data_IF_478847813736
#
_entry.id   IF_478847813736
#
_cell.length_a   1.000
_cell.length_b   1.000
_cell.length_c   1.000
_cell.angle_alpha   90.00
_cell.angle_beta   90.00
_cell.angle_gamma   90.00
#
_symmetry.space_group_name_H-M   'P 1'
#
loop_
_entity.id
_entity.type
_entity.pdbx_description
1 polymer ?
#
# COMPACT_ATOMS: atom_id res chain seq x y z
N UNK A 1 7.95 -0.30 21.08
CA UNK A 1 7.70 -1.12 20.30
C UNK A 1 6.84 -0.89 19.20
N UNK A 2 6.99 -1.07 17.96
CA UNK A 2 5.92 -0.09 17.22
C UNK A 2 5.40 -2.16 16.21
N UNK A 3 4.45 -1.73 15.72
CA UNK A 3 3.52 -2.90 15.06
C UNK A 3 3.62 -2.31 13.95
N UNK A 4 3.36 -3.61 12.28
CA UNK A 4 3.05 -3.16 11.43
C UNK A 4 1.75 -2.68 11.13
N UNK A 5 1.46 -2.33 9.58
CA UNK A 5 -0.06 -2.30 9.03
C UNK A 5 -0.65 -3.47 9.55
N UNK A 6 -1.47 -4.12 9.53
CA UNK A 6 -1.88 -4.98 9.50
C UNK A 6 -2.71 -5.76 8.26
N UNK A 7 -1.84 -7.18 7.92
CA UNK A 7 -3.10 -7.48 6.90
C UNK A 7 -3.77 -8.45 7.51
N UNK A 8 -4.96 -8.23 6.49
CA UNK A 8 -6.43 -9.40 6.46
C UNK A 8 -6.38 -10.84 5.76
N UNK A 9 -6.11 -11.54 6.02
CA UNK A 9 -6.41 -12.98 5.01
C UNK A 9 -8.11 -13.72 5.70
N UNK A 10 -8.79 -13.27 4.78
CA UNK A 10 -10.11 -13.23 5.02
C UNK A 10 -10.16 -15.42 4.23
N UNK A 11 -11.33 -15.95 4.71
CA UNK A 11 -11.55 -16.96 4.22
C UNK A 11 -10.27 -18.33 4.36
N UNK A 12 -9.78 -18.73 5.39
CA UNK A 12 -9.13 -19.54 5.75
C UNK A 12 -9.99 -20.84 6.30
N UNK A 13 -9.99 -21.95 5.55
CA UNK A 13 -10.62 -23.60 5.94
C UNK A 13 -9.98 -23.69 6.99
N UNK A 14 -10.17 -24.23 8.13
CA UNK A 14 -9.55 -24.80 9.04
C UNK A 14 -10.50 -26.10 9.63
N UNK A 15 -10.39 -26.99 10.08
CA UNK A 15 -11.39 -27.91 10.87
C UNK A 15 -12.31 -27.41 11.66
N UNK A 16 -12.35 -26.25 12.41
CA UNK A 16 -12.84 -25.93 13.12
C UNK A 16 -13.57 -24.48 11.95
N UNK A 17 -13.55 -24.79 10.73
CA UNK A 17 -14.83 -24.01 10.12
C UNK A 17 -13.96 -23.04 9.31
N UNK A 18 -14.90 -21.81 8.62
CA UNK A 18 -13.95 -20.86 8.07
C UNK A 18 -13.48 -19.98 9.55
N UNK A 19 -11.80 -19.22 9.41
CA UNK A 19 -11.74 -18.41 9.85
C UNK A 19 -10.89 -17.23 8.86
N UNK A 20 -11.18 -16.04 9.71
CA UNK A 20 -10.39 -14.50 9.16
C UNK A 20 -9.25 -14.33 9.67
N UNK A 21 -8.21 -14.29 9.54
CA UNK A 21 -7.13 -14.04 10.63
C UNK A 21 -6.47 -12.53 10.20
N UNK A 22 -6.19 -11.69 11.32
CA UNK A 22 -5.34 -10.31 11.15
C UNK A 22 -3.58 -10.98 11.19
N UNK A 23 -3.08 -10.65 10.39
CA UNK A 23 -1.12 -11.52 10.42
C UNK A 23 -0.80 -9.45 10.36
N UNK A 24 0.22 -9.39 11.49
CA UNK A 24 1.03 -8.18 11.61
C UNK A 24 2.54 -8.71 12.57
N UNK A 25 3.59 -7.80 11.85
CA UNK A 25 4.91 -7.83 12.67
C UNK A 25 5.11 -6.93 13.70
N UNK A 26 5.86 -6.82 14.57
CA UNK A 26 6.46 -5.82 15.09
C UNK A 26 8.26 -5.62 15.29
N UNK A 27 8.46 -4.52 16.34
CA UNK A 27 9.75 -4.65 15.78
C UNK A 27 10.94 -5.81 17.16
N UNK A 28 10.75 -6.61 17.65
CA UNK A 28 10.87 -7.76 18.15
C UNK A 28 11.43 -9.39 16.92
N UNK A 29 11.06 -8.65 15.70
CA UNK A 29 11.23 -9.72 14.59
C UNK A 29 9.79 -10.91 14.82
N UNK A 30 8.75 -10.77 15.38
CA UNK A 30 7.68 -11.43 15.79
C UNK A 30 6.57 -10.85 14.82
N UNK A 31 6.07 -11.74 14.52
CA UNK A 31 4.81 -12.11 13.44
C UNK A 31 3.67 -12.39 14.19
N UNK A 32 2.44 -12.02 14.17
CA UNK A 32 1.36 -12.55 15.28
C UNK A 32 0.38 -12.34 14.30
N UNK A 33 -0.27 -13.99 14.28
CA UNK A 33 -1.72 -13.73 13.44
C UNK A 33 -2.64 -14.09 14.78
N UNK A 34 -3.53 -13.07 14.47
CA UNK A 34 -5.00 -13.21 15.13
C UNK A 34 -6.24 -13.25 14.74
N UNK A 35 -7.07 -13.65 15.52
CA UNK A 35 -8.71 -14.06 14.61
C UNK A 35 -8.89 -13.00 14.47
N UNK A 36 -9.84 -12.48 13.73
CA UNK A 36 -10.29 -10.86 13.29
C UNK A 36 -11.18 -10.40 14.08
N UNK A 37 -11.50 -11.13 14.86
CA UNK A 37 -12.74 -10.76 16.11
C UNK A 37 -11.90 -10.34 17.52
N UNK A 38 -10.24 -10.13 17.03
CA UNK A 38 -9.33 -9.79 18.12
C UNK A 38 -9.60 -10.65 19.15
N UNK A 39 -10.12 -11.87 19.60
CA UNK A 39 -10.36 -12.37 20.78
C UNK A 39 -9.34 -14.16 20.94
N UNK A 40 -8.75 -13.83 19.94
CA UNK A 40 -7.64 -15.03 20.55
C UNK A 40 -6.36 -15.25 19.25
N UNK A 41 -5.36 -15.48 19.91
CA UNK A 41 -3.86 -15.76 19.45
C UNK A 41 -4.20 -16.93 18.81
N UNK A 42 -3.68 -16.98 17.31
CA UNK A 42 -3.97 -18.14 16.23
C UNK A 42 -2.30 -19.12 16.39
N UNK A 43 -1.16 -17.98 15.90
CA UNK A 43 0.13 -18.60 15.95
C UNK A 43 1.02 -17.17 16.11
N UNK A 44 2.51 -17.48 16.70
CA UNK A 44 2.70 -16.09 15.95
C UNK A 44 4.64 -16.72 16.19
N UNK A 45 5.39 -16.38 15.32
CA UNK A 45 6.32 -16.56 14.61
C UNK A 45 7.61 -15.86 14.95
N UNK A 46 8.94 -16.28 15.60
CA UNK A 46 9.97 -15.36 15.82
C UNK A 46 10.52 -15.66 14.59
N UNK A 47 11.13 -14.20 13.56
CA UNK A 47 11.84 -14.68 12.10
C UNK A 47 13.48 -15.03 12.62
N UNK A 48 13.79 -14.02 13.46
CA UNK A 48 15.49 -13.84 13.68
C UNK A 48 15.69 -13.91 15.09
N UNK A 49 16.91 -14.91 15.33
CA UNK A 49 17.01 -15.36 16.76
C UNK A 49 17.98 -14.09 17.37
N UNK A 50 18.32 -12.96 16.26
CA UNK A 50 19.08 -12.06 16.68
C UNK A 50 18.89 -10.50 16.30
N UNK A 51 17.46 -10.48 16.51
CA UNK A 51 17.10 -9.01 16.38
C UNK A 51 18.10 -8.11 16.42
N UNK A 52 18.30 -7.34 15.17
CA UNK A 52 19.67 -6.35 15.52
C UNK A 52 19.08 -5.17 15.78
N UNK A 53 19.72 -4.60 16.82
CA UNK A 53 19.37 -3.61 17.21
C UNK A 53 20.05 -2.65 16.65
N UNK A 54 19.72 -2.28 15.66
CA UNK A 54 20.18 -0.65 14.50
C UNK A 54 20.48 0.38 15.35
N UNK A 55 22.08 0.57 15.26
CA UNK A 55 22.16 1.41 15.81
C UNK A 55 21.57 2.66 15.60
N UNK A 56 20.71 3.80 16.37
CA UNK A 56 19.88 4.90 16.13
C UNK A 56 20.87 6.02 15.23
N UNK A 57 20.38 5.90 14.36
CA UNK A 57 21.06 7.52 13.63
C UNK A 57 20.57 8.65 14.19
N UNK A 58 21.52 9.84 13.95
CA UNK A 58 21.53 10.85 14.89
C UNK A 58 19.92 11.55 14.20
N UNK A 59 19.27 10.93 13.03
CA UNK A 59 18.37 11.21 12.99
C UNK A 59 17.23 10.92 13.74
N UNK A 60 16.58 9.37 14.24
CA UNK A 60 16.24 8.65 14.46
C UNK A 60 15.00 7.82 13.83
N UNK A 61 15.92 7.96 12.45
CA UNK A 61 14.57 7.32 11.57
C UNK A 61 14.46 6.08 11.24
N UNK A 62 15.83 5.16 12.01
CA UNK A 62 15.95 3.86 11.90
C UNK A 62 15.42 2.90 12.76
N UNK A 63 14.61 2.04 12.49
CA UNK A 63 13.50 1.07 13.50
C UNK A 63 14.18 -0.11 13.64
N UNK A 64 14.44 -0.31 14.52
CA UNK A 64 14.52 -2.49 14.64
C UNK A 64 13.63 -3.17 14.16
N UNK A 65 13.53 -4.30 13.86
CA UNK A 65 12.69 -5.67 13.85
C UNK A 65 11.61 -5.49 11.96
N UNK A 66 10.64 -5.73 11.95
CA UNK A 66 9.75 -6.24 10.86
C UNK A 66 9.66 -4.35 10.49
N UNK A 67 10.09 -3.51 9.96
CA UNK A 67 9.84 -2.13 9.38
C UNK A 67 8.74 -2.50 8.53
N UNK A 68 8.38 -2.82 7.35
CA UNK A 68 6.91 -2.93 6.37
C UNK A 68 5.85 -3.95 6.74
N UNK A 69 4.90 -3.84 6.62
CA UNK A 69 3.74 -4.93 6.19
C UNK A 69 3.98 -5.92 5.63
N UNK A 70 3.29 -7.03 5.99
CA UNK A 70 3.76 -8.43 5.47
C UNK A 70 3.11 -7.95 4.09
N UNK A 71 3.12 -9.06 3.30
CA UNK A 71 2.32 -8.77 2.13
C UNK A 71 1.63 -10.43 2.00
N UNK A 72 1.37 -11.02 1.23
CA UNK A 72 0.66 -11.73 0.79
C UNK A 72 0.31 -12.05 -0.82
N UNK A 73 0.36 -12.97 -1.36
CA UNK A 73 0.52 -13.63 -2.78
C UNK A 73 -1.13 -12.92 -3.20
N UNK A 74 -1.28 -12.31 -4.66
CA UNK A 74 -2.51 -12.33 -5.26
C UNK A 74 -3.55 -11.05 -4.32
N UNK A 75 -2.63 -10.63 -3.49
CA UNK A 75 -2.97 -9.52 -2.29
C UNK A 75 -2.27 -7.95 -2.94
N UNK A 76 -2.44 -7.72 -4.13
CA UNK A 76 -1.83 -6.77 -4.91
C UNK A 76 -2.63 -5.48 -3.92
N UNK A 77 -1.70 -4.89 -3.30
CA UNK A 77 -2.12 -3.56 -2.47
C UNK A 77 -2.54 -2.48 -3.48
N UNK A 78 -1.94 -2.98 -4.91
CA UNK A 78 -2.25 -1.97 -6.36
C UNK A 78 -3.52 -2.14 -6.54
N UNK A 79 -4.39 -1.00 -6.51
CA UNK A 79 -5.44 -0.33 -7.44
C UNK A 79 -6.11 -1.42 -8.28
N UNK A 80 -7.33 -2.05 -8.26
CA UNK A 80 -8.21 -1.73 -9.48
C UNK A 80 -8.51 -3.81 -10.02
N UNK A 81 -8.04 -4.79 -9.52
CA UNK A 81 -8.18 -6.07 -9.53
C UNK A 81 -9.04 -6.24 -8.53
N UNK A 82 -10.29 -5.76 -7.80
CA UNK A 82 -11.21 -6.54 -7.46
C UNK A 82 -11.26 -8.06 -7.40
N UNK A 83 -10.75 -9.09 -6.50
CA UNK A 83 -10.73 -10.17 -6.74
C UNK A 83 -12.18 -10.24 -6.28
N UNK A 84 -13.05 -10.04 -7.26
CA UNK A 84 -14.55 -10.63 -7.50
C UNK A 84 -14.39 -11.66 -7.39
N UNK A 85 -14.68 -12.65 -6.57
CA UNK A 85 -14.96 -14.01 -7.19
C UNK A 85 -16.60 -14.12 -7.75
N UNK A 86 -15.70 -14.38 -8.92
CA UNK A 86 -16.74 -14.75 -10.49
C UNK A 86 -17.64 -15.72 -9.39
N UNK A 87 -18.76 -15.13 -9.64
CA UNK A 87 -20.16 -16.19 -9.24
C UNK A 87 -20.45 -16.67 -10.59
N UNK A 88 -19.84 -18.25 -10.35
CA UNK A 88 -20.15 -19.29 -11.29
C UNK A 88 -21.83 -19.11 -11.48
N UNK A 89 -22.41 -18.66 -12.71
CA UNK A 89 -23.50 -18.87 -12.66
C UNK A 89 -24.19 -20.57 -11.89
N UNK A 90 -24.88 -20.72 -10.77
CA UNK A 90 -25.73 -21.71 -10.71
C UNK A 90 -26.53 -22.09 -11.92
N UNK A 91 -26.71 -23.26 -12.71
CA UNK A 91 -26.75 -23.57 -13.29
C UNK A 91 -28.52 -23.83 -12.89
N UNK A 92 -29.19 -23.90 -13.74
CA UNK A 92 -30.71 -23.89 -13.30
C UNK A 92 -31.08 -25.51 -13.29
N UNK A 93 -31.86 -26.07 -11.98
CA UNK A 93 -32.14 -27.49 -11.78
C UNK A 93 -32.40 -27.89 -13.32
N UNK A 94 -31.99 -29.26 -13.44
CA UNK A 94 -31.86 -30.14 -14.97
C UNK A 94 -31.27 -29.71 -15.87
N UNK A 95 -30.39 -28.84 -15.91
CA UNK A 95 -29.51 -28.26 -16.52
C UNK A 95 -28.72 -29.76 -16.96
N UNK A 96 -28.43 -30.38 -18.38
CA UNK A 96 -27.03 -31.17 -18.38
C UNK A 96 -25.71 -30.96 -18.20
N UNK A 97 -24.99 -31.86 -17.09
CA UNK A 97 -23.74 -31.30 -16.44
C UNK A 97 -23.04 -31.57 -17.79
N UNK A 98 -22.41 -30.83 -18.52
CA UNK A 98 -21.15 -31.08 -19.31
C UNK A 98 -20.28 -31.52 -18.38
N UNK A 99 -19.06 -32.22 -18.76
CA UNK A 99 -18.01 -32.58 -17.74
C UNK A 99 -17.18 -31.27 -18.03
N UNK A 100 -16.73 -30.71 -16.69
CA UNK A 100 -15.65 -29.73 -16.70
C UNK A 100 -14.44 -30.16 -17.23
N UNK A 101 -14.04 -29.40 -18.33
CA UNK A 101 -12.61 -29.99 -18.24
C UNK A 101 -11.38 -29.78 -17.37
N UNK A 102 -10.78 -31.05 -17.24
CA UNK A 102 -10.17 -31.35 -16.14
C UNK A 102 -8.98 -29.94 -16.14
N UNK A 103 -8.72 -28.85 -15.29
CA UNK A 103 -7.86 -27.87 -15.26
C UNK A 103 -6.52 -28.60 -15.51
N UNK A 104 -5.75 -27.72 -16.57
CA UNK A 104 -4.20 -28.12 -17.08
C UNK A 104 -3.69 -28.62 -15.34
N UNK A 105 -2.53 -29.62 -16.17
CA UNK A 105 -1.86 -29.81 -15.11
C UNK A 105 -1.12 -28.67 -14.36
N UNK A 106 -0.38 -28.70 -13.34
CA UNK A 106 0.39 -27.44 -12.86
C UNK A 106 1.73 -28.00 -13.64
N UNK A 107 2.22 -26.84 -13.80
CA UNK A 107 3.53 -26.84 -14.34
C UNK A 107 4.58 -27.75 -13.45
N UNK A 108 5.59 -28.32 -14.18
CA UNK A 108 6.58 -29.58 -13.47
C UNK A 108 7.16 -29.14 -12.31
N UNK A 109 7.83 -27.34 -12.43
CA UNK A 109 8.05 -26.58 -11.07
C UNK A 109 7.30 -25.47 -10.54
N UNK A 110 6.30 -25.56 -9.66
CA UNK A 110 5.81 -24.62 -9.44
C UNK A 110 6.65 -23.68 -8.78
N UNK A 111 6.11 -22.29 -8.38
CA UNK A 111 7.50 -21.23 -7.63
C UNK A 111 6.83 -21.36 -6.48
N UNK A 112 7.68 -20.84 -5.60
CA UNK A 112 8.01 -21.19 -4.05
C UNK A 112 6.41 -20.61 -3.35
N UNK A 113 5.86 -19.78 -3.97
CA UNK A 113 3.97 -18.91 -3.85
C UNK A 113 3.00 -19.58 -4.50
N UNK A 114 2.97 -20.66 -5.16
CA UNK A 114 2.36 -21.62 -6.00
C UNK A 114 1.11 -21.93 -4.65
N UNK A 115 0.30 -21.95 -4.92
CA UNK A 115 -0.88 -22.27 -3.94
C UNK A 115 -1.94 -22.73 -4.94
N UNK A 116 -2.58 -23.93 -4.47
CA UNK A 116 -3.48 -24.89 -4.72
C UNK A 116 -4.43 -25.97 -3.88
N UNK A 117 -4.90 -27.06 -4.48
CA UNK A 117 -5.49 -28.14 -3.78
C UNK A 117 -4.45 -28.80 -2.86
N UNK A 118 -4.87 -28.45 -1.48
CA UNK A 118 -3.75 -28.96 -0.33
C UNK A 118 -2.32 -28.35 -0.18
N UNK A 119 -1.96 -26.86 -0.84
CA UNK A 119 -0.70 -26.25 -0.37
C UNK A 119 -1.14 -24.88 0.38
N UNK A 120 -1.47 -24.70 0.95
CA UNK A 120 -1.60 -23.79 2.21
C UNK A 120 -0.90 -22.12 1.48
N UNK A 121 -1.51 -21.37 1.37
CA UNK A 121 -1.69 -19.99 1.42
C UNK A 121 -0.19 -19.60 1.71
N UNK A 122 0.53 -18.24 1.74
CA UNK A 122 1.70 -17.72 2.17
C UNK A 122 1.77 -16.68 2.35
N UNK A 123 1.92 -15.83 3.81
CA UNK A 123 2.60 -14.74 4.24
C UNK A 123 3.93 -14.41 4.01
N UNK A 124 4.53 -13.22 3.55
CA UNK A 124 6.10 -12.71 3.17
C UNK A 124 6.38 -12.02 4.20
N UNK A 125 7.57 -11.67 4.76
CA UNK A 125 7.83 -11.15 6.00
C UNK A 125 9.71 -10.87 6.02
N UNK A 126 10.03 -10.00 5.89
CA UNK A 126 11.35 -9.67 5.56
C UNK A 126 12.04 -9.26 7.23
N UNK A 127 12.79 -10.11 7.62
CA UNK A 127 13.50 -9.93 9.34
C UNK A 127 14.23 -8.76 9.45
N UNK A 128 14.94 -8.49 10.65
CA UNK A 128 15.81 -7.57 10.83
C UNK A 128 17.16 -7.98 9.63
N UNK A 129 17.36 -9.04 9.64
CA UNK A 129 18.53 -9.90 9.26
C UNK A 129 18.43 -9.48 7.45
N UNK A 130 17.34 -9.05 7.14
CA UNK A 130 17.10 -8.64 5.82
C UNK A 130 16.53 -10.08 5.00
N UNK A 131 16.27 -11.23 5.55
CA UNK A 131 16.24 -12.28 5.21
C UNK A 131 14.68 -12.32 4.69
N UNK A 132 14.42 -12.74 3.48
CA UNK A 132 12.78 -12.63 3.15
C UNK A 132 12.06 -14.33 3.47
N UNK A 133 11.36 -14.36 4.28
CA UNK A 133 10.56 -15.50 4.83
C UNK A 133 9.10 -15.66 3.85
N UNK A 134 9.32 -16.80 4.39
CA UNK A 134 7.63 -17.39 3.20
C UNK A 134 7.18 -18.06 4.34
N UNK A 135 6.12 -17.47 5.15
CA UNK A 135 5.19 -18.27 6.32
C UNK A 135 4.00 -19.01 5.84
N UNK A 136 3.71 -20.42 6.38
CA UNK A 136 2.73 -20.75 6.18
C UNK A 136 1.18 -20.18 6.78
N UNK A 137 0.62 -19.78 6.08
CA UNK A 137 -1.08 -18.90 6.46
C UNK A 137 -1.22 -19.47 7.94
N UNK A 138 -1.29 -20.97 8.31
CA UNK A 138 -2.03 -21.96 9.01
C UNK A 138 -1.11 -22.03 10.54
N UNK A 139 0.25 -21.98 10.18
CA UNK A 139 1.05 -21.69 11.63
C UNK A 139 2.22 -20.86 11.52
N UNK A 140 2.63 -20.27 10.52
CA UNK A 140 3.20 -19.61 11.11
C UNK A 140 4.85 -19.87 10.49
N UNK A 141 5.05 -21.36 10.40
CA UNK A 141 6.69 -21.68 9.82
C UNK A 141 6.82 -21.21 8.40
N UNK A 142 8.35 -21.64 8.65
CA UNK A 142 9.04 -20.98 6.89
C UNK A 142 8.43 -22.29 6.36
N UNK A 143 8.11 -22.06 5.04
CA UNK A 143 7.95 -23.31 3.88
C UNK A 143 8.69 -24.04 3.96
N UNK A 144 9.81 -22.81 3.37
CA UNK A 144 11.08 -23.16 2.64
C UNK A 144 12.30 -22.43 3.37
N UNK A 145 13.77 -22.47 3.39
CA UNK A 145 14.72 -21.62 4.25
C UNK A 145 14.52 -20.38 4.31
N UNK A 146 14.76 -19.61 5.13
CA UNK A 146 14.74 -17.85 4.57
C UNK A 146 15.85 -17.67 3.60
N UNK A 147 15.15 -16.67 2.62
CA UNK A 147 15.78 -16.14 1.67
C UNK A 147 16.85 -15.26 1.53
N UNK A 148 17.71 -14.62 1.69
CA UNK A 148 18.57 -13.84 1.60
C UNK A 148 18.15 -13.09 0.65
N UNK A 149 17.63 -11.65 0.90
CA UNK A 149 16.97 -10.75 -0.11
C UNK A 149 17.66 -9.68 0.46
N UNK A 150 17.37 -8.90 1.70
CA UNK A 150 18.45 -7.68 1.68
C UNK A 150 19.19 -7.34 2.75
N UNK A 151 20.08 -6.13 2.72
CA UNK A 151 20.97 -6.07 3.61
C UNK A 151 20.55 -6.07 5.00
N UNK A 152 21.15 -7.01 5.99
CA UNK A 152 20.74 -6.69 7.55
C UNK A 152 20.82 -5.11 7.72
N UNK A 153 19.42 -5.09 8.68
CA UNK A 153 18.96 -3.65 8.85
C UNK A 153 18.59 -2.70 8.31
N UNK A 154 18.36 -2.79 7.11
CA UNK A 154 17.58 -2.46 6.38
C UNK A 154 16.27 -1.57 6.99
N UNK A 155 16.19 -0.22 6.60
CA UNK A 155 14.49 -0.08 6.89
C UNK A 155 13.30 -0.17 5.66
N UNK A 156 12.74 -0.83 5.96
CA UNK A 156 11.59 -1.41 4.54
C UNK A 156 10.30 -0.72 4.27
N UNK A 157 10.30 0.45 3.98
CA UNK A 157 9.17 1.09 4.05
C UNK A 157 7.02 0.06 3.26
N UNK A 158 8.15 -0.88 2.48
CA UNK A 158 6.89 -1.32 1.79
C UNK A 158 7.38 -2.90 1.73
N UNK A 159 6.60 -3.83 2.02
CA UNK A 159 6.79 -5.09 1.18
C UNK A 159 5.51 -5.47 -0.60
N UNK A 160 5.93 -5.53 -1.42
CA UNK A 160 4.91 -5.47 -2.04
C UNK A 160 5.28 -7.04 -3.15
N UNK A 161 4.10 -8.24 -3.68
CA UNK A 161 4.25 -9.28 -4.20
C UNK A 161 3.33 -9.01 -5.73
N UNK A 162 3.82 -9.10 -7.07
CA UNK A 162 3.40 -9.62 -8.25
C UNK A 162 3.87 -10.41 -9.28
N UNK A 163 2.98 -11.42 -9.47
CA UNK A 163 3.65 -12.50 -10.11
C UNK A 163 4.69 -13.63 -10.01
N UNK A 164 4.54 -13.63 -8.41
CA UNK A 164 5.39 -14.52 -8.03
C UNK A 164 7.09 -13.43 -7.53
N UNK A 165 7.20 -12.66 -8.04
CA UNK A 165 8.04 -11.76 -7.44
C UNK A 165 7.81 -10.64 -6.17
N UNK A 166 8.79 -10.88 -5.39
CA UNK A 166 8.37 -9.86 -4.25
C UNK A 166 9.22 -8.71 -4.58
N UNK A 167 8.80 -7.74 -4.17
CA UNK A 167 9.42 -6.32 -4.15
C UNK A 167 9.65 -5.70 -2.62
N UNK A 168 10.77 -5.01 -2.25
CA UNK A 168 10.55 -3.82 -1.39
C UNK A 168 11.64 -2.68 -1.59
N UNK A 169 10.56 -1.64 -0.48
CA UNK A 169 11.74 -0.74 -0.93
C UNK A 169 12.60 -0.03 0.41
N UNK A 170 13.86 0.18 0.25
CA UNK A 170 14.61 0.84 1.90
C UNK A 170 14.74 2.22 1.51
N UNK A 171 14.73 2.91 2.79
CA UNK A 171 14.78 4.38 3.07
C UNK A 171 15.76 3.93 4.14
N UNK A 172 16.19 5.72 4.13
CA UNK A 172 17.34 5.72 5.11
C UNK A 172 18.17 5.38 5.53
N UNK A 173 18.97 5.01 4.77
CA UNK A 173 20.25 4.61 4.72
C UNK A 173 20.55 3.69 6.23
N UNK A 174 19.45 2.84 5.95
CA UNK A 174 19.56 1.98 7.95
C UNK A 174 20.64 0.75 7.72
N UNK A 175 21.13 0.67 8.98
CA UNK A 175 22.09 -0.66 8.86
C UNK A 175 23.53 -0.12 8.05
N UNK A 176 23.59 0.47 7.06
CA UNK A 176 24.18 1.01 5.72
C UNK A 176 23.95 0.24 4.63
N UNK A 177 22.45 -0.11 4.86
CA UNK A 177 21.68 -0.42 3.55
C UNK A 177 20.88 0.72 2.61
N UNK A 178 21.58 0.98 1.17
CA UNK A 178 21.34 1.88 0.60
C UNK A 178 20.14 1.66 0.36
N UNK A 179 19.69 3.21 0.04
CA UNK A 179 18.51 3.15 -0.83
C UNK A 179 18.14 2.67 -2.24
N UNK A 180 16.98 1.76 -1.59
CA UNK A 180 16.98 0.61 -3.29
C UNK A 180 15.30 0.43 -3.77
N UNK A 181 15.24 -0.45 -4.56
CA UNK A 181 14.44 -1.39 -4.68
C UNK A 181 14.48 -2.80 -4.69
N UNK A 182 14.47 -3.31 -3.94
CA UNK A 182 14.68 -5.19 -4.18
C UNK A 182 13.93 -5.68 -4.56
N UNK A 183 13.93 -6.41 -5.97
CA UNK A 183 12.97 -8.15 -6.21
C UNK A 183 14.02 -9.13 -6.40
N UNK A 184 13.14 -9.97 -5.42
CA UNK A 184 13.01 -11.74 -5.15
C UNK A 184 12.22 -12.34 -5.99
N UNK A 185 12.57 -12.86 -7.47
CA UNK A 185 12.28 -13.55 -8.33
C UNK A 185 11.76 -15.23 -7.47
N UNK A 186 10.67 -15.58 -7.35
CA UNK A 186 10.53 -16.39 -6.43
C UNK A 186 9.73 -18.05 -7.16
N UNK A 187 9.80 -17.76 -8.71
CA UNK A 187 9.06 -18.34 -9.87
C UNK A 187 9.68 -19.69 -10.09
N UNK A 188 10.81 -20.18 -9.64
CA UNK A 188 11.52 -21.43 -9.70
C UNK A 188 11.75 -21.65 -8.34
N UNK A 189 12.19 -22.68 -8.34
CA UNK A 189 13.20 -23.36 -6.82
C UNK A 189 14.23 -22.81 -6.19
N UNK A 190 14.87 -22.26 -7.10
CA UNK A 190 15.75 -21.18 -6.97
C UNK A 190 15.25 -19.52 -6.78
N UNK A 191 15.43 -19.04 -5.88
CA UNK A 191 15.10 -17.37 -5.79
C UNK A 191 16.43 -16.69 -6.51
N UNK A 192 15.64 -15.82 -7.79
CA UNK A 192 16.63 -15.05 -7.81
C UNK A 192 16.38 -13.43 -7.68
N UNK A 193 17.41 -12.57 -6.98
CA UNK A 193 17.80 -11.04 -6.80
C UNK A 193 18.28 -10.63 -7.61
N UNK A 194 17.05 -9.38 -7.59
CA UNK A 194 18.01 -8.13 -7.87
C UNK A 194 17.74 -6.81 -7.25
N UNK A 195 18.67 -5.22 -7.56
CA UNK A 195 18.21 -4.49 -7.19
C UNK A 195 18.49 -3.39 -8.08
N UNK A 196 17.40 -1.64 -7.57
CA UNK A 196 17.77 -0.84 -8.26
C UNK A 196 18.12 0.38 -7.76
N UNK A 197 19.13 0.54 -7.23
CA UNK A 197 20.18 1.47 -6.19
C UNK A 197 19.63 3.26 -6.55
N UNK A 198 18.88 3.88 -5.48
CA UNK A 198 18.99 5.01 -6.32
C UNK A 198 19.80 6.34 -6.22
N UNK A 199 20.81 5.81 -5.42
CA UNK A 199 21.86 6.77 -5.18
C UNK A 199 21.69 7.93 -4.63
N UNK A 200 21.00 8.19 -3.43
CA UNK A 200 20.48 9.17 -2.79
C UNK A 200 19.60 9.30 -2.04
N UNK A 201 18.32 10.20 -2.67
CA UNK A 201 17.22 9.77 -2.31
C UNK A 201 16.23 8.51 -1.80
N UNK A 202 15.49 8.09 -1.17
CA UNK A 202 14.82 6.90 -1.47
C UNK A 202 13.54 6.77 -1.70
N UNK A 203 12.80 5.73 -2.61
CA UNK A 203 11.52 5.46 -2.37
C UNK A 203 10.77 6.37 -1.99
N UNK A 204 9.51 7.01 -2.75
CA UNK A 204 8.78 8.09 -2.06
C UNK A 204 7.17 6.53 -0.93
N UNK A 205 7.05 7.56 -0.19
CA UNK A 205 5.80 6.91 0.27
C UNK A 205 6.06 6.09 0.88
N UNK A 206 5.12 4.82 1.85
CA UNK A 206 5.03 3.62 2.20
C UNK A 206 3.66 3.00 1.74
N UNK A 207 3.78 3.09 0.28
CA UNK A 207 3.17 1.66 -0.23
C UNK A 207 3.95 0.73 -1.03
N UNK A 208 5.39 1.93 -1.25
CA UNK A 208 6.25 0.97 -2.33
C UNK A 208 6.05 0.85 -3.15
N UNK A 209 6.44 0.12 -4.40
CA UNK A 209 6.47 -0.31 -5.66
C UNK A 209 4.66 0.17 -6.34
N UNK A 210 4.25 0.67 -7.05
CA UNK A 210 3.33 0.32 -8.17
C UNK A 210 3.68 -1.13 -9.05
N UNK A 211 2.55 -1.51 -9.79
CA UNK A 211 3.39 -2.88 -10.88
C UNK A 211 1.69 -2.76 -11.89
N UNK A 212 2.19 -2.42 -12.80
CA UNK A 212 1.40 -2.44 -13.85
C UNK A 212 0.82 -3.53 -14.68
N UNK A 213 -0.08 -3.65 -15.61
CA UNK A 213 -0.57 -5.09 -16.52
C UNK A 213 0.02 -5.66 -16.83
N UNK A 214 1.44 -5.11 -17.29
CA UNK A 214 2.72 -5.95 -18.56
C UNK A 214 3.66 -6.45 -17.21
N UNK A 215 3.41 -5.85 -15.69
CA UNK A 215 4.75 -6.01 -15.00
C UNK A 215 5.90 -5.22 -14.40
N UNK A 216 5.15 -4.21 -15.13
CA UNK A 216 6.42 -2.98 -15.50
C UNK A 216 6.36 -2.61 -13.92
N UNK A 217 7.29 -2.16 -12.99
CA UNK A 217 7.40 -1.66 -11.60
C UNK A 217 7.52 -0.30 -11.57
N UNK A 218 6.90 0.58 -10.89
CA UNK A 218 6.82 2.05 -10.91
C UNK A 218 7.17 2.43 -9.55
N UNK A 219 8.27 2.85 -9.52
CA UNK A 219 8.90 3.99 -8.49
C UNK A 219 8.84 5.14 -8.15
N UNK A 220 8.99 6.36 -7.21
CA UNK A 220 8.85 7.37 -7.36
C UNK A 220 9.85 7.60 -6.49
N UNK A 221 11.26 8.06 -6.60
CA UNK A 221 12.17 8.51 -5.81
C UNK A 221 11.91 10.30 -5.24
N UNK A 222 12.31 10.34 -4.10
CA UNK A 222 12.13 11.89 -3.47
C UNK A 222 12.71 12.44 -4.19
N UNK A 223 12.87 14.03 -3.99
CA UNK A 223 14.38 14.87 -4.08
C UNK A 223 14.55 15.15 -2.57
N UNK A 224 16.11 14.24 -2.97
CA UNK A 224 17.13 14.36 -2.15
C UNK A 224 17.04 15.87 -1.31
N UNK A 225 17.59 15.66 -0.32
CA UNK A 225 18.30 17.04 0.43
C UNK A 225 19.50 17.29 0.20
N UNK A 226 19.94 18.13 -0.53
CA UNK A 226 21.60 18.69 -0.72
C UNK A 226 22.25 18.10 -2.16
N UNK A 227 23.08 18.40 -2.06
CA UNK A 227 24.50 17.91 -3.37
C UNK A 227 24.34 16.60 -3.96
N UNK A 228 23.26 15.78 -2.55
CA UNK A 228 23.19 14.48 -3.51
C UNK A 228 22.30 14.79 -5.00
N UNK A 229 23.04 14.84 -5.85
CA UNK A 229 22.59 14.91 -7.59
C UNK A 229 22.53 13.29 -7.98
N UNK A 230 21.41 12.25 -7.51
CA UNK A 230 21.20 11.22 -7.98
C UNK A 230 20.32 11.72 -9.68
N UNK A 231 20.70 10.68 -10.31
CA UNK A 231 19.84 11.07 -12.17
C UNK A 231 18.89 10.74 -11.75
N UNK A 232 17.88 10.01 -11.15
CA UNK A 232 15.94 10.22 -10.53
C UNK A 232 15.95 11.41 -9.73
N UNK A 233 16.35 12.34 -9.48
CA UNK A 233 15.52 12.79 -7.96
C UNK A 233 14.40 13.49 -8.75
N UNK A 234 13.32 13.41 -7.72
CA UNK A 234 11.87 13.98 -8.08
C UNK A 234 11.31 13.32 -9.30
N UNK A 235 11.52 11.63 -9.40
CA UNK A 235 11.58 11.26 -10.72
C UNK A 235 10.50 9.80 -10.50
N UNK A 236 9.88 9.58 -11.31
CA UNK A 236 8.95 8.28 -11.58
C UNK A 236 10.05 7.69 -12.50
N UNK A 237 10.46 6.55 -11.90
CA UNK A 237 11.31 4.97 -12.86
C UNK A 237 10.14 4.15 -13.10
N UNK A 238 10.04 3.75 -14.52
CA UNK A 238 9.68 2.60 -15.12
C UNK A 238 10.74 1.14 -14.37
N UNK A 239 10.55 0.21 -14.22
CA UNK A 239 11.93 -0.92 -14.41
C UNK A 239 10.84 -2.19 -14.45
N UNK A 240 11.74 -3.09 -14.69
CA UNK A 240 12.14 -4.65 -15.21
C UNK A 240 11.40 -5.03 -14.32
N UNK A 241 10.00 -5.57 -14.15
CA UNK A 241 9.65 -6.42 -13.08
C UNK A 241 10.63 -7.54 -13.03
N UNK A 242 11.49 -8.05 -13.36
CA UNK A 242 12.94 -9.19 -12.41
C UNK A 242 14.03 -8.82 -12.53
N UNK A 243 14.33 -7.87 -13.05
CA UNK A 243 15.72 -7.83 -13.20
C UNK A 243 15.94 -5.94 -12.42
N UNK A 244 14.81 -5.15 -12.83
CA UNK A 244 15.11 -3.96 -12.17
C UNK A 244 15.87 -3.26 -12.76
N UNK A 245 16.09 -3.53 -14.00
CA UNK A 245 16.57 -2.14 -15.29
C UNK A 245 15.45 -1.35 -15.63
N UNK A 246 16.16 0.00 -15.35
CA UNK A 246 14.99 0.91 -15.86
C UNK A 246 14.92 0.84 -17.23
N UNK A 247 13.53 0.83 -17.55
CA UNK A 247 12.79 1.04 -18.93
C UNK A 247 12.23 2.29 -19.46
N UNK A 248 12.29 3.29 -18.85
CA UNK A 248 11.55 4.82 -18.87
C UNK A 248 11.38 5.67 -17.44
N UNK A 249 11.27 6.80 -17.92
CA UNK A 249 11.19 7.57 -16.36
C UNK A 249 10.55 8.98 -16.81
N UNK A 250 9.85 9.80 -16.03
CA UNK A 250 9.35 10.83 -15.93
C UNK A 250 9.76 12.05 -14.42
N UNK A 251 10.22 12.87 -15.20
CA UNK A 251 11.06 13.83 -13.83
C UNK A 251 10.24 15.59 -14.55
N UNK A 252 10.15 15.66 -13.34
CA UNK A 252 9.05 17.52 -14.06
C UNK A 252 9.78 18.02 -13.90
N UNK A 253 9.68 19.19 -15.29
CA UNK A 253 10.71 20.06 -15.92
C UNK A 253 11.22 21.24 -14.67
N UNK A 254 10.38 21.38 -14.07
CA UNK A 254 10.75 22.45 -12.71
C UNK A 254 11.20 21.94 -11.44
N UNK A 255 12.74 21.75 -11.35
CA UNK A 255 13.32 21.56 -10.19
C UNK A 255 12.59 22.51 -9.43
N UNK A 256 12.20 21.94 -8.36
CA UNK A 256 11.29 22.70 -7.23
C UNK A 256 12.19 22.17 -6.05
N UNK A 257 12.02 22.45 -5.05
CA UNK A 257 12.57 22.63 -3.74
C UNK A 257 11.28 21.47 -2.89
N UNK A 258 11.43 20.52 -2.68
CA UNK A 258 10.83 19.54 -2.35
C UNK A 258 10.31 19.75 -0.68
N UNK A 259 9.26 19.69 -0.64
CA UNK A 259 8.59 20.28 0.49
C UNK A 259 7.81 19.02 1.56
N UNK A 260 7.93 17.84 0.81
CA UNK A 260 6.95 17.05 1.67
C UNK A 260 7.77 15.20 0.85
N UNK A 261 7.17 14.70 2.07
CA UNK A 261 7.79 13.11 1.81
C UNK A 261 7.48 12.21 0.51
N UNK A 262 6.39 13.00 -0.44
CA UNK A 262 6.08 12.06 -1.72
C UNK A 262 5.64 10.94 -1.28
N UNK A 263 4.94 10.79 -2.36
CA UNK A 263 3.69 9.54 -2.50
C UNK A 263 4.65 8.36 -3.59
N UNK A 264 3.97 6.91 -3.05
CA UNK A 264 3.86 6.11 -4.29
C UNK A 264 3.13 5.85 -4.91
N UNK A 265 3.69 6.04 -6.03
CA UNK A 265 3.03 6.34 -7.53
C UNK A 265 1.98 5.27 -7.49
N UNK A 266 0.65 5.43 -8.38
CA UNK A 266 -0.58 4.56 -8.32
C UNK A 266 -0.75 4.27 -10.04
N UNK A 267 -0.66 2.94 -10.01
CA UNK A 267 -1.33 2.91 -11.62
C UNK A 267 -2.73 2.11 -12.22
N UNK A 268 -3.06 2.37 -12.45
CA UNK A 268 -4.75 2.43 -12.94
C UNK A 268 -5.32 2.24 -14.61
N UNK A 269 -6.15 1.61 -14.61
CA UNK A 269 -7.09 1.31 -15.73
C UNK A 269 -7.97 2.51 -16.10
N UNK A 270 -8.09 3.28 -17.01
CA UNK A 270 -8.63 4.20 -17.17
C UNK A 270 -9.40 4.29 -19.11
N UNK A 271 -10.55 3.61 -19.26
CA UNK A 271 -11.52 3.41 -20.61
C UNK A 271 -10.07 2.67 -21.30
N UNK A 272 -9.28 1.54 -20.54
CA UNK A 272 -8.25 0.49 -21.11
C UNK A 272 -6.71 1.22 -21.38
N UNK A 273 -6.60 2.40 -21.05
CA UNK A 273 -5.45 3.20 -21.35
C UNK A 273 -4.66 2.71 -19.49
N UNK A 274 -3.63 2.52 -19.56
CA UNK A 274 -2.74 2.35 -18.12
C UNK A 274 -2.47 3.75 -18.02
N UNK A 275 -2.89 3.95 -16.83
CA UNK A 275 -2.84 5.08 -16.25
C UNK A 275 -1.27 5.43 -15.04
N UNK A 276 -0.74 6.45 -14.84
CA UNK A 276 0.17 6.30 -13.66
C UNK A 276 -0.09 7.77 -13.18
N UNK A 277 -0.01 7.73 -11.74
CA UNK A 277 -0.65 8.77 -11.07
C UNK A 277 0.85 9.26 -9.93
N UNK A 278 1.72 9.81 -10.14
CA UNK A 278 2.18 10.32 -9.32
C UNK A 278 2.38 12.18 -8.86
N UNK A 279 2.99 12.42 -7.48
CA UNK A 279 3.22 13.57 -6.33
C UNK A 279 4.49 14.09 -7.15
N UNK A 280 4.63 15.26 -7.34
CA UNK A 280 5.81 16.03 -7.19
C UNK A 280 5.93 16.56 -6.03
N UNK A 281 7.72 16.94 -5.84
CA UNK A 281 8.09 17.74 -4.64
C UNK A 281 7.30 19.13 -4.65
N UNK A 282 6.82 19.76 -5.82
CA UNK A 282 6.21 20.77 -5.99
C UNK A 282 4.21 21.16 -5.41
N UNK A 283 4.31 19.68 -4.75
CA UNK A 283 2.79 19.76 -4.47
C UNK A 283 2.21 19.28 -5.25
N UNK A 284 2.34 19.22 -6.74
CA UNK A 284 1.37 19.26 -7.81
C UNK A 284 0.83 17.70 -7.90
N UNK A 285 0.18 16.72 -8.45
CA UNK A 285 -0.17 15.57 -9.08
C UNK A 285 -0.05 15.53 -10.66
N UNK A 286 0.52 14.80 -11.44
CA UNK A 286 0.49 14.37 -12.42
C UNK A 286 0.36 13.30 -13.11
N UNK A 287 -0.49 12.55 -13.88
CA UNK A 287 -1.37 11.99 -14.69
C UNK A 287 -0.12 11.61 -15.79
N UNK A 288 0.45 10.43 -15.99
CA UNK A 288 1.21 9.88 -16.63
C UNK A 288 0.43 8.62 -17.75
N UNK A 289 1.19 8.47 -19.08
CA UNK A 289 1.04 7.54 -20.08
C UNK A 289 1.77 6.26 -18.98
N UNK A 290 0.90 4.92 -18.93
CA UNK A 290 1.98 3.87 -18.67
C UNK A 290 2.73 2.90 -19.30
N UNK A 291 2.27 3.38 -20.68
CA UNK A 291 2.95 2.81 -22.10
C UNK A 291 4.14 3.63 -22.43
N UNK A 292 4.14 5.16 -22.02
CA UNK A 292 5.46 5.95 -22.05
C UNK A 292 5.50 7.15 -21.80
N UNK A 293 6.75 6.84 -19.89
CA UNK A 293 6.23 8.13 -19.06
C UNK A 293 7.36 9.63 -19.83
N UNK A 294 6.73 10.62 -19.76
CA UNK A 294 7.36 11.88 -19.84
C UNK A 294 7.29 12.22 -21.29
N UNK A 295 6.83 10.96 -22.57
CA UNK A 295 7.57 11.78 -23.54
C UNK A 295 8.50 11.33 -24.02
N UNK A 296 9.26 11.76 -24.91
CA UNK A 296 10.09 12.04 -25.85
C UNK A 296 11.62 12.69 -25.35
N UNK A 297 10.33 13.53 -24.12
CA UNK A 297 11.53 14.28 -23.54
C UNK A 297 11.88 14.33 -22.07
N UNK A 298 11.15 13.08 -21.73
CA UNK A 298 10.59 12.42 -19.84
C UNK A 298 10.14 13.43 -19.35
N UNK A 299 9.88 15.13 -19.60
CA UNK A 299 8.83 15.66 -19.45
C UNK A 299 7.52 16.16 -19.02
N UNK A 300 6.95 15.43 -20.31
CA UNK A 300 5.94 15.49 -20.30
C UNK A 300 4.68 14.41 -19.59
N UNK A 301 3.86 14.84 -18.82
CA UNK A 301 2.50 14.46 -18.66
C UNK A 301 1.16 14.55 -18.77
N UNK A 302 0.70 13.91 -19.53
CA UNK A 302 -1.04 13.96 -20.01
C UNK A 302 -1.83 14.69 -19.22
N UNK A 303 -1.44 15.37 -17.66
CA UNK A 303 -1.88 15.97 -17.02
C UNK A 303 -1.35 16.76 -15.48
N UNK A 304 -1.28 17.90 -15.37
CA UNK A 304 -0.90 18.29 -14.31
C UNK A 304 -1.53 18.82 -13.31
N UNK A 305 -1.88 18.90 -12.13
CA UNK A 305 -2.52 19.87 -11.51
C UNK A 305 -1.71 21.61 -11.05
N UNK A 306 -2.22 21.99 -11.04
CA UNK A 306 -1.70 23.31 -9.37
C UNK A 306 -0.86 22.76 -8.39
N UNK A 307 0.02 23.14 -7.59
CA UNK A 307 0.36 23.06 -6.46
C UNK A 307 -0.92 23.18 -5.38
N UNK A 308 -1.07 21.89 -4.73
CA UNK A 308 -2.39 21.80 -3.69
C UNK A 308 -2.05 22.08 -2.38
N UNK A 309 -0.74 21.78 -1.66
CA UNK A 309 -0.10 22.37 -0.79
C UNK A 309 1.07 21.45 -0.53
N UNK A 310 2.01 21.35 1.05
CA UNK A 310 3.22 21.14 0.84
C UNK A 310 3.64 19.76 0.78
N UNK A 311 2.92 18.96 -0.07
CA UNK A 311 2.90 17.23 -0.37
C UNK A 311 2.18 16.49 0.25
N UNK A 312 2.04 15.61 -0.97
CA UNK A 312 1.03 14.46 -0.31
C UNK A 312 1.87 12.95 0.66
N UNK A 313 1.22 12.05 1.01
CA UNK A 313 1.85 11.06 2.20
C UNK A 313 1.37 10.02 1.71
N UNK A 314 2.33 8.88 1.65
CA UNK A 314 2.35 7.47 1.70
C UNK A 314 2.17 7.04 0.23
N UNK A 315 0.53 6.93 -0.33
CA UNK A 315 0.50 7.02 -1.59
C UNK A 315 -1.25 7.13 -1.66
N UNK A 316 -1.83 6.88 -3.24
CA UNK A 316 -2.90 7.21 -3.34
C UNK A 316 -3.74 5.96 -3.37
N UNK A 317 -5.20 6.32 -3.40
CA UNK A 317 -6.18 5.02 -3.34
C UNK A 317 -7.40 5.51 -4.31
N UNK A 318 -7.79 4.76 -5.44
CA UNK A 318 -8.82 5.02 -6.88
C UNK A 318 -9.89 4.16 -6.53
N UNK A 319 -11.24 4.49 -6.93
CA UNK A 319 -12.27 4.11 -6.89
C UNK A 319 -12.63 4.21 -8.45
N UNK A 320 -13.59 3.30 -9.26
CA UNK A 320 -14.51 3.33 -10.15
C UNK A 320 -15.76 2.94 -9.61
N UNK A 321 -16.60 3.85 -9.61
CA UNK A 321 -18.34 4.19 -9.81
C UNK A 321 -19.02 2.88 -10.67
N UNK A 322 -18.87 1.75 -10.47
CA UNK A 322 -19.62 0.82 -11.56
C UNK A 322 -20.70 1.74 -11.98
N UNK A 323 -21.37 2.35 -11.79
CA UNK A 323 -22.45 2.52 -12.15
C UNK A 323 -22.85 3.94 -13.41
N UNK A 324 -21.95 4.80 -12.66
CA UNK A 324 -21.48 5.68 -13.32
C UNK A 324 -20.25 5.74 -14.10
N UNK A 325 -19.67 5.04 -14.13
CA UNK A 325 -18.06 4.99 -14.84
C UNK A 325 -17.10 5.64 -14.83
N UNK A 326 -17.43 6.78 -13.57
CA UNK A 326 -16.42 8.06 -13.05
C UNK A 326 -15.46 7.11 -12.39
N UNK A 327 -14.03 7.31 -12.19
CA UNK A 327 -12.98 7.28 -11.66
C UNK A 327 -12.36 8.44 -10.95
N UNK A 328 -12.24 8.11 -9.54
CA UNK A 328 -11.89 8.44 -8.38
C UNK A 328 -10.47 8.34 -8.09
N UNK A 329 -10.32 9.54 -7.75
CA UNK A 329 -8.28 9.51 -7.33
C UNK A 329 -8.65 10.30 -5.79
N UNK A 330 -8.24 9.82 -4.77
CA UNK A 330 -7.84 10.27 -3.51
C UNK A 330 -6.49 10.31 -2.96
N UNK A 331 -6.02 11.61 -2.73
CA UNK A 331 -4.47 12.01 -2.24
C UNK A 331 -4.90 12.57 -0.43
N UNK A 332 -4.03 11.71 -0.32
CA UNK A 332 -3.70 12.22 1.55
C UNK A 332 -2.46 13.80 1.68
N UNK A 333 -2.90 14.62 1.82
CA UNK A 333 -2.26 16.23 1.89
C UNK A 333 -1.67 16.75 3.07
N UNK A 334 -0.61 16.54 3.08
CA UNK A 334 0.55 17.36 4.47
C UNK A 334 0.51 18.28 5.12
N UNK A 335 -0.45 19.05 5.81
CA UNK A 335 -0.13 20.64 5.99
C UNK A 335 -0.98 20.68 5.25
N UNK A 336 -1.19 22.99 5.84
CA UNK A 336 -2.01 23.52 4.53
C UNK A 336 -1.86 23.30 3.36
N UNK A 337 -3.29 23.60 2.62
CA UNK A 337 -3.58 23.87 1.09
C UNK A 337 -3.47 25.45 0.84
N UNK A 338 -2.44 25.03 -0.54
CA UNK A 338 -1.92 26.14 -1.65
C UNK A 338 -3.21 27.36 -1.28
N UNK A 339 -3.00 28.32 -1.15
CA UNK A 339 -3.90 29.63 -1.12
C UNK A 339 -4.61 29.67 -3.25
N UNK A 340 -3.59 28.65 -3.51
CA UNK A 340 -3.69 28.50 -5.64
C UNK A 340 -5.03 27.31 -5.76
N UNK A 341 -5.10 26.41 -5.01
CA UNK A 341 -6.00 25.11 -4.64
C UNK A 341 -7.50 25.63 -5.01
N UNK A 342 -8.03 24.84 -5.66
CA UNK A 342 -9.54 25.40 -5.75
C UNK A 342 -10.53 24.31 -6.35
N UNK A 343 -10.92 23.95 -4.74
CA UNK A 343 -12.02 22.87 -5.11
C UNK A 343 -13.42 23.06 -5.15
N UNK A 344 -14.23 22.74 -6.03
CA UNK A 344 -15.65 22.98 -5.84
C UNK A 344 -16.61 22.71 -4.25
N UNK A 345 -15.83 21.83 -4.01
CA UNK A 345 -16.27 21.40 -2.53
C UNK A 345 -15.49 21.55 -1.12
N UNK A 346 -15.55 22.30 -0.40
CA UNK A 346 -14.92 22.81 0.75
C UNK A 346 -15.53 22.03 2.02
N UNK A 347 -15.56 21.38 2.27
CA UNK A 347 -15.74 20.05 4.03
C UNK A 347 -14.83 21.66 5.26
N UNK A 348 -14.06 22.11 5.27
CA UNK A 348 -13.97 22.81 6.07
C UNK A 348 -12.60 23.31 6.34
N UNK A 349 -11.95 24.16 7.31
CA UNK A 349 -10.78 24.81 7.00
C UNK A 349 -10.01 23.94 7.40
N UNK A 350 -8.72 23.60 6.43
CA UNK A 350 -7.29 22.87 6.56
C UNK A 350 -5.99 23.86 7.53
N UNK A 351 -5.65 22.97 8.00
CA UNK A 351 -4.25 23.50 8.90
C UNK A 351 -3.09 22.63 8.50
N UNK A 352 -3.51 21.52 9.53
CA UNK A 352 -2.21 20.21 9.25
C UNK A 352 -2.92 19.21 8.63
N UNK A 353 -3.33 18.98 7.63
CA UNK A 353 -3.57 18.01 6.23
C UNK A 353 -4.98 17.88 6.03
N UNK A 354 -5.12 17.11 5.00
CA UNK A 354 -6.41 16.86 4.63
C UNK A 354 -6.55 16.09 3.37
N UNK A 355 -7.85 15.02 3.27
CA UNK A 355 -7.88 14.32 2.21
C UNK A 355 -8.92 15.38 1.01
N UNK A 356 -7.96 14.98 -0.64
CA UNK A 356 -8.38 15.67 -1.54
C UNK A 356 -8.83 14.70 -2.29
N UNK A 357 -10.04 14.75 -3.37
CA UNK A 357 -10.22 14.02 -4.22
C UNK A 357 -10.42 14.67 -5.91
N UNK A 358 -10.05 13.80 -7.00
CA UNK A 358 -10.35 14.05 -8.04
C UNK A 358 -10.90 12.92 -8.65
N UNK A 359 -11.53 13.44 -10.20
CA UNK A 359 -12.33 12.87 -10.85
C UNK A 359 -11.64 12.66 -12.40
N UNK A 360 -11.06 11.52 -12.83
CA UNK A 360 -10.32 11.15 -14.07
C UNK A 360 -11.83 11.63 -15.21
N UNK A 361 -11.13 13.03 -15.64
CA UNK A 361 -12.33 12.92 -17.20
C UNK A 361 -11.71 13.33 -18.28
N UNK A 362 -12.38 12.74 -19.46
CA UNK A 362 -11.93 13.47 -21.04
C UNK A 362 -11.79 14.74 -20.86
N UNK A 363 -10.96 15.60 -21.58
CA UNK A 363 -11.15 16.57 -22.19
C UNK A 363 -9.76 16.91 -22.93
N UNK A 364 -10.30 17.88 -24.36
CA UNK A 364 -9.40 17.88 -25.24
C UNK A 364 -8.88 16.66 -25.93
N UNK A 365 -9.58 15.61 -25.70
CA UNK A 365 -8.75 13.96 -26.30
C UNK A 365 -7.73 13.43 -25.50
N UNK A 366 -7.60 14.06 -23.63
CA UNK A 366 -6.66 13.44 -22.82
C UNK A 366 -7.41 13.47 -21.59
N UNK A 367 -6.89 12.41 -20.69
CA UNK A 367 -7.13 12.25 -19.23
C UNK A 367 -6.59 13.36 -18.54
N UNK A 368 -7.47 14.15 -17.82
CA UNK A 368 -7.47 15.43 -16.79
C UNK A 368 -7.75 14.90 -15.44
N UNK A 369 -6.99 15.23 -14.31
CA UNK A 369 -7.34 15.51 -13.29
C UNK A 369 -8.42 16.81 -12.55
N UNK A 370 -9.33 16.39 -12.70
CA UNK A 370 -10.49 17.72 -12.05
C UNK A 370 -10.91 17.69 -10.59
N UNK A 371 -10.37 18.83 -10.36
CA UNK A 371 -10.66 18.51 -8.59
C UNK A 371 -12.16 18.67 -8.17
N UNK A 372 -12.67 17.80 -6.97
CA UNK A 372 -14.03 17.69 -6.88
C UNK A 372 -14.33 18.15 -5.37
N UNK A 373 -13.49 17.42 -4.51
CA UNK A 373 -13.56 18.13 -2.79
C UNK A 373 -12.04 18.24 -2.07
N UNK A 374 -12.46 18.82 -1.24
CA UNK A 374 -11.50 18.69 -0.08
C UNK A 374 -12.69 18.71 1.43
N UNK A 375 -11.58 17.46 2.22
CA UNK A 375 -12.09 17.16 3.47
C UNK A 375 -12.04 18.62 4.13
N UNK A 376 -12.57 18.05 5.50
CA UNK A 376 -11.82 19.20 6.78
C UNK A 376 -10.86 18.86 7.12
N UNK A 377 -10.32 19.61 8.34
CA UNK A 377 -8.52 19.48 8.81
C UNK A 377 -8.53 17.90 9.50
N UNK A 378 -7.54 16.97 8.78
CA UNK A 378 -7.03 16.05 9.23
C UNK A 378 -5.70 15.55 9.48
N UNK A 379 -5.49 15.93 10.67
CA UNK A 379 -4.04 16.34 10.84
C UNK A 379 -3.20 15.02 10.87
N UNK A 380 -2.41 14.98 9.71
CA UNK A 380 -1.25 14.10 9.25
C UNK A 380 -1.98 12.92 8.72
N UNK A 381 -2.57 13.07 7.58
CA UNK A 381 -3.51 12.06 7.77
C UNK A 381 -2.60 10.72 6.98
N UNK A 382 -2.85 8.92 7.24
CA UNK A 382 -2.45 8.32 6.59
C UNK A 382 -2.60 8.18 5.30
N UNK A 383 -2.03 7.58 4.05
CA UNK A 383 -2.74 6.82 2.95
C UNK A 383 -4.51 6.41 3.04
N UNK A 384 -5.18 7.20 1.85
CA UNK A 384 -6.86 7.01 1.96
C UNK A 384 -6.88 5.56 1.45
N UNK A 385 -7.78 4.65 2.38
CA UNK A 385 -8.58 3.77 1.17
C UNK A 385 -9.63 3.83 1.29
N UNK A 386 -10.02 3.30 -0.20
CA UNK A 386 -11.67 3.42 -0.16
C UNK A 386 -12.34 2.12 -0.51
N UNK A 387 -13.46 1.64 0.11
CA UNK A 387 -14.12 1.06 0.32
C UNK A 387 -15.89 1.28 0.12
N UNK A 388 -16.48 0.31 -1.00
CA UNK A 388 -18.00 1.22 -1.10
C UNK A 388 -18.25 2.23 -0.81
N UNK A 389 -17.88 2.82 -1.59
CA UNK A 389 -17.95 4.42 -2.22
C UNK A 389 -17.91 5.19 -0.76
N UNK A 390 -16.60 4.53 0.55
CA UNK A 390 -16.46 5.42 1.66
C UNK A 390 -14.99 5.67 1.54
N UNK A 391 -14.35 6.67 1.52
CA UNK A 391 -12.94 7.19 1.92
C UNK A 391 -12.56 6.76 3.92
N UNK A 392 -12.09 6.32 3.94
CA UNK A 392 -11.33 5.86 5.30
C UNK A 392 -9.78 6.67 5.59
N UNK A 393 -9.14 6.98 6.27
CA UNK A 393 -8.33 7.99 6.43
C UNK A 393 -8.22 8.04 8.17
N UNK A 394 -6.78 7.44 8.68
CA UNK A 394 -6.46 7.94 10.03
C UNK A 394 -5.32 9.03 10.34
N UNK A 395 -5.97 9.80 10.86
CA UNK A 395 -5.41 10.92 11.48
C UNK A 395 -4.32 10.20 12.47
N UNK A 396 -2.85 10.13 12.18
CA UNK A 396 -2.08 9.12 12.96
C UNK A 396 -1.83 9.66 14.27
N UNK A 397 -1.67 11.20 14.65
CA UNK A 397 -1.29 11.61 15.98
C UNK A 397 0.20 11.93 15.93
N UNK A 398 0.32 11.88 17.29
CA UNK A 398 1.83 12.34 17.25
C UNK A 398 2.60 11.61 18.84
N UNK A 399 3.60 11.51 19.70
CA UNK A 399 4.41 11.37 20.46
C UNK A 399 3.82 12.06 21.89
N UNK A 400 3.35 13.59 21.22
CA UNK A 400 3.00 14.40 22.23
C UNK A 400 1.66 14.06 22.93
N UNK A 401 1.99 14.74 24.39
CA UNK A 401 0.26 14.78 25.03
C UNK A 401 -0.86 14.61 24.63
N UNK A 402 -1.66 14.09 24.48
CA UNK A 402 -2.81 14.23 24.12
C UNK A 402 -3.25 14.21 22.36
N UNK A 403 -2.11 13.68 21.95
CA UNK A 403 -1.92 13.26 20.28
C UNK A 403 -2.35 12.11 20.23
N UNK A 404 -3.41 11.59 19.60
CA UNK A 404 -3.92 10.52 19.59
C UNK A 404 -4.25 10.05 18.25
N UNK A 405 -4.25 8.89 17.65
CA UNK A 405 -4.93 8.54 16.21
C UNK A 405 -6.36 8.53 16.46
N UNK A 406 -6.68 9.35 15.17
CA UNK A 406 -8.37 9.20 15.00
C UNK A 406 -8.71 9.05 13.35
N UNK A 407 -9.46 7.58 13.63
CA UNK A 407 -10.09 6.94 12.16
C UNK A 407 -11.77 7.67 12.02
N UNK A 408 -11.23 8.48 10.52
CA UNK A 408 -11.95 9.45 9.96
C UNK A 408 -13.06 8.60 8.62
N UNK A 409 -14.34 8.26 8.77
CA UNK A 409 -15.10 7.67 7.18
C UNK A 409 -15.57 8.81 6.78
N UNK A 410 -15.53 9.19 5.35
CA UNK A 410 -15.90 10.41 4.90
C UNK A 410 -16.54 9.81 3.46
N UNK A 411 -17.87 10.51 3.18
CA UNK A 411 -18.49 9.96 2.26
C UNK A 411 -17.43 10.49 0.94
N UNK A 412 -17.10 9.30 -0.21
CA UNK A 412 -16.16 9.31 -1.25
C UNK A 412 -16.70 10.23 -2.37
N UNK A 413 -17.93 10.70 -2.23
CA UNK A 413 -18.44 12.02 -3.85
C UNK A 413 -18.18 13.24 -3.02
N UNK A 414 -18.61 13.52 -1.70
CA UNK A 414 -18.05 14.75 -1.61
C UNK A 414 -17.25 14.93 -0.42
N UNK A 415 -16.79 14.11 0.24
CA UNK A 415 -15.69 14.79 0.90
C UNK A 415 -15.83 14.74 2.48
N UNK A 416 -17.97 14.42 2.44
CA UNK A 416 -18.62 14.76 3.66
C UNK A 416 -17.72 13.95 5.16
N UNK A 417 -17.67 14.26 6.10
CA UNK A 417 -17.16 13.49 7.00
C UNK A 417 -18.72 13.11 7.89
N UNK A 418 -18.62 11.29 7.53
CA UNK A 418 -19.68 10.52 8.23
C UNK A 418 -19.42 9.96 9.49
N UNK A 419 -18.07 9.98 9.54
CA UNK A 419 -17.91 9.06 11.47
C UNK A 419 -16.66 9.52 11.49
N UNK A 420 -16.22 9.80 12.86
CA UNK A 420 -15.22 10.02 13.42
C UNK A 420 -14.63 9.18 14.56
N UNK A 421 -13.45 8.52 15.36
CA UNK A 421 -13.33 7.76 16.46
C UNK A 421 -13.17 8.92 17.47
N UNK A 422 -12.69 10.11 16.90
CA UNK A 422 -12.75 10.96 18.14
C UNK A 422 -11.54 10.55 19.38
N UNK A 423 -11.99 10.19 20.66
CA UNK A 423 -10.74 10.17 21.49
C UNK A 423 -11.16 8.57 21.99
N UNK A 424 -11.96 7.48 21.02
CA UNK A 424 -11.71 6.11 21.46
C UNK A 424 -10.46 5.66 21.33
N UNK A 425 -9.70 5.77 20.48
CA UNK A 425 -7.96 5.57 20.35
C UNK A 425 -7.18 6.50 21.00
N UNK A 426 -6.45 5.40 21.88
CA UNK A 426 -5.77 6.20 23.17
C UNK A 426 -4.38 6.39 22.42
N UNK A 427 -3.67 5.92 21.77
CA UNK A 427 -2.48 6.25 21.38
C UNK A 427 -2.27 6.40 19.99
N UNK A 428 -1.13 7.06 19.61
CA UNK A 428 -0.85 7.70 18.24
C UNK A 428 -0.61 6.18 17.00
N UNK A 429 -0.73 6.66 16.04
CA UNK A 429 -0.59 5.05 14.89
C UNK A 429 1.02 5.48 14.61
N UNK A 430 1.65 4.32 14.24
CA UNK A 430 3.63 4.55 13.41
C UNK A 430 2.53 3.92 12.43
N UNK A 431 1.57 2.85 12.22
CA UNK A 431 1.21 2.29 10.85
C UNK A 431 0.74 3.50 9.30
N UNK A 432 1.46 3.28 8.78
CA UNK A 432 1.12 4.34 7.43
C UNK A 432 -0.17 3.53 6.59
N UNK A 433 -0.97 2.43 7.44
CA UNK A 433 -2.20 1.88 7.14
C UNK A 433 -3.48 1.31 7.72
N UNK A 434 -4.02 1.06 7.17
CA UNK A 434 -5.57 0.45 7.60
C UNK A 434 -5.60 -0.42 6.60
N UNK A 435 -6.21 -1.68 7.22
CA UNK A 435 -6.57 -2.84 6.55
C UNK A 435 -8.59 -2.76 6.47
N UNK A 436 -8.70 -3.05 5.81
CA UNK A 436 -10.60 -3.12 5.68
C UNK A 436 -10.60 -4.54 5.05
N UNK A 437 -11.57 -5.13 5.98
CA UNK A 437 -12.23 -6.96 5.59
C UNK A 437 -14.09 -6.69 6.25
N UNK A 438 -14.57 -7.45 5.27
CA UNK A 438 -15.77 -7.90 6.09
C UNK A 438 -16.64 -6.83 7.09
N UNK A 439 -16.32 -5.68 6.57
CA UNK A 439 -17.21 -4.22 7.13
C UNK A 439 -16.73 -3.82 8.69
N UNK A 440 -15.10 -4.27 8.51
CA UNK A 440 -14.43 -4.03 10.22
C UNK A 440 -12.85 -3.34 9.00
N UNK A 441 -12.92 -2.46 9.96
CA UNK A 441 -11.42 -1.56 9.59
C UNK A 441 -10.41 -2.56 10.77
N UNK A 442 -9.08 -2.32 10.54
CA UNK A 442 -7.83 -2.57 11.59
C UNK A 442 -7.23 -1.62 11.11
N UNK A 443 -6.50 -1.29 12.24
CA UNK A 443 -4.73 -0.72 12.73
C UNK A 443 -3.92 -0.77 13.69
N UNK A 444 -2.99 -0.07 13.65
CA UNK A 444 -2.49 -0.64 14.89
C UNK A 444 -2.01 0.78 15.56
N UNK A 445 -1.56 0.98 16.86
CA UNK A 445 -1.20 2.03 17.66
C UNK A 445 0.59 1.84 17.96
N UNK A 446 1.11 2.54 18.44
CA UNK A 446 2.43 2.71 19.45
C UNK A 446 2.79 2.00 20.63
N UNK A 447 1.42 1.85 21.61
CA UNK A 447 1.44 1.35 22.79
C UNK A 447 1.13 -0.40 22.27
N UNK A 448 0.90 -1.06 21.35
CA UNK A 448 1.11 -2.38 20.94
C UNK A 448 -0.49 -2.94 20.95
N UNK A 449 -1.32 -2.13 20.18
CA UNK A 449 -2.67 -2.69 20.46
C UNK A 449 -2.91 -2.50 19.10
N UNK A 450 -3.90 -3.44 18.87
CA UNK A 450 -5.14 -3.94 17.62
C UNK A 450 -6.13 -3.23 17.58
N UNK A 451 -7.28 -2.01 17.06
CA UNK A 451 -8.27 -1.92 17.50
C UNK A 451 -8.73 -2.19 16.09
N UNK A 452 -9.75 -2.44 16.04
CA UNK A 452 -11.11 -3.00 15.43
C UNK A 452 -12.28 -2.00 15.26
N UNK A 453 -12.70 -1.01 14.20
CA UNK A 453 -14.29 -0.64 14.40
C UNK A 453 -14.96 -1.62 12.97
N UNK A 454 -16.41 -1.71 13.03
CA UNK A 454 -17.31 -2.21 12.90
C UNK A 454 -18.32 -2.66 13.58
N UNK A 455 -19.03 -3.34 12.86
CA UNK A 455 -20.31 -3.83 13.62
C UNK A 455 -19.87 -5.22 13.36
N UNK A 456 -20.54 -5.86 14.66
CA UNK A 456 -21.04 -7.20 14.95
C UNK A 456 -21.60 -7.57 14.32
N UNK A 457 -21.48 -8.91 13.74
CA UNK A 457 -22.82 -9.38 13.15
C UNK A 457 -24.06 -9.94 14.18
N UNK A 458 -23.53 -10.37 15.55
CA UNK A 458 -24.21 -10.64 16.61
C UNK A 458 -25.62 -9.85 17.13
N UNK A 459 -24.86 -8.54 16.67
CA UNK A 459 -26.24 -7.62 16.90
C UNK A 459 -27.54 -7.43 16.30
N UNK A 460 -27.10 -7.83 14.71
CA UNK A 460 -28.27 -7.73 13.76
C UNK A 460 -29.48 -8.91 14.20
N UNK A 461 -29.08 -9.89 15.22
CA UNK A 461 -30.02 -10.72 15.31
C UNK A 461 -31.77 -10.41 16.07
N UNK A 462 -31.52 -9.43 17.12
CA UNK A 462 -32.28 -9.08 18.08
C UNK A 462 -33.33 -7.99 17.57
N UNK A 463 -33.62 -7.60 16.34
CA UNK A 463 -34.77 -6.46 16.10
C UNK A 463 -35.53 -7.39 14.87
N UNK A 464 -35.60 -9.11 14.96
CA UNK A 464 -37.09 -9.06 14.10
C UNK A 464 -38.49 -9.11 15.31
N UNK A 465 -38.77 -8.42 14.93
CA UNK A 465 -40.69 -8.84 15.46
C UNK A 465 -41.38 -8.18 14.05
#
# INVERSE_FOLDING_TARGET
NALTSPLVNGLLITYRGFKEMLVFGGSSDTVYSVDADLNRLIWKAQLSSKAQAVKEDKRGSCAGGLTAALAMPGSSTASGRGGGFRRVPVPPPGAPVNPVPRPPLPPPNPGLLATGFGRPGAFLAVGSDGDLHVLNTSTGEDRVPAIPFLPAGANVSSLNVSDETVYAATTGDCGGAPNAVYAADLSSGTPKTASFLTNGAGPSGTLGTAVGKDGTVYVQISSGHGDLAGEYNDTVVALNSRTLAAKDYFTPAAKQKASGDGATPMVFDWKGKELVLAAGGDGSLYLLDGTSLGGADHHEALSKTGPIGNGFHGGFASWEDTATRKRWVYASLRGAVSSSAKFPVENGKVHDGSVVAFTVEERNGHPELVPVWISGDIAAPSPAVVANGLVFVLAAGSGKKNSHAVLYALDGESGKELYSSQSLVKSFSHSDGIAIANRRIYFTTHDNRVYCFGFFADQLQLTGK
#
